data_IF_308329288908
#
_entry.id   IF_308329288908
#
_cell.length_a   1.000
_cell.length_b   1.000
_cell.length_c   1.000
_cell.angle_alpha   90.00
_cell.angle_beta   90.00
_cell.angle_gamma   90.00
#
_symmetry.space_group_name_H-M   'P 1'
#
loop_
_entity.id
_entity.type
_entity.pdbx_description
1 polymer ?
#
# COMPACT_ATOMS: atom_id res chain seq x y z
N UNK A 1 -8.79 -4.93 -0.20
CA UNK A 1 -9.16 -3.96 0.65
C UNK A 1 -7.91 -2.66 0.35
N UNK A 2 -8.63 -1.65 0.33
CA UNK A 2 -7.41 0.09 0.07
C UNK A 2 -6.76 0.89 1.24
N UNK A 3 -5.45 0.91 1.82
CA UNK A 3 -5.57 1.94 2.87
C UNK A 3 -4.58 3.48 2.38
N UNK A 4 -4.98 4.08 2.73
CA UNK A 4 -4.19 5.48 2.55
C UNK A 4 -3.76 6.13 3.54
N UNK A 5 -2.31 6.58 3.61
CA UNK A 5 -1.49 7.17 4.83
C UNK A 5 -0.64 8.28 4.56
N UNK A 6 -0.55 9.27 5.12
CA UNK A 6 0.94 10.37 4.55
C UNK A 6 2.55 9.86 4.31
N UNK A 7 2.76 10.53 3.57
CA UNK A 7 4.10 10.20 3.42
C UNK A 7 4.82 11.54 4.05
N UNK A 8 4.04 12.36 5.05
CA UNK A 8 5.32 13.58 5.43
C UNK A 8 4.32 13.95 6.30
N UNK A 9 5.06 15.28 7.02
CA UNK A 9 4.60 15.69 8.35
C UNK A 9 4.74 14.69 9.36
N UNK A 10 4.55 15.54 11.09
CA UNK A 10 4.42 14.32 12.10
C UNK A 10 3.46 13.22 11.66
N UNK A 11 2.65 12.62 11.24
CA UNK A 11 1.97 11.40 10.70
C UNK A 11 2.65 10.77 9.54
N UNK A 12 3.77 10.57 9.39
CA UNK A 12 4.31 10.56 8.14
C UNK A 12 4.24 8.66 8.22
N UNK A 13 3.54 7.67 8.65
CA UNK A 13 3.20 6.69 8.92
C UNK A 13 3.30 5.62 7.35
N UNK A 14 3.36 6.05 6.30
CA UNK A 14 3.74 5.15 5.10
C UNK A 14 4.64 6.41 4.23
N UNK A 15 5.23 6.81 5.38
CA UNK A 15 6.95 7.42 4.47
C UNK A 15 7.97 6.87 4.09
N UNK A 16 7.98 5.24 4.48
CA UNK A 16 8.72 4.27 3.68
C UNK A 16 8.28 3.58 3.39
N UNK A 17 6.92 3.09 2.65
CA UNK A 17 5.90 1.92 1.86
C UNK A 17 7.21 1.74 0.92
N UNK A 18 7.37 2.86 -0.12
CA UNK A 18 8.00 2.93 -1.09
C UNK A 18 9.51 2.00 -0.79
N UNK A 19 9.72 1.81 0.31
CA UNK A 19 10.95 0.93 0.40
C UNK A 19 11.05 -0.55 0.47
N UNK A 20 9.67 -0.86 0.87
CA UNK A 20 9.36 -1.74 0.41
C UNK A 20 9.69 -2.99 -0.74
N UNK A 21 10.15 -4.42 -1.10
CA UNK A 21 10.06 -5.35 -1.74
C UNK A 21 9.21 -6.07 -1.56
N UNK A 22 9.17 -7.15 -3.49
CA UNK A 22 8.32 -8.17 -3.43
C UNK A 22 8.99 -9.23 -2.35
N UNK A 23 8.06 -10.04 -1.54
CA UNK A 23 8.40 -11.04 -0.48
C UNK A 23 8.05 -10.31 0.73
N UNK A 24 8.36 -8.90 0.79
CA UNK A 24 8.71 -8.30 2.26
C UNK A 24 6.86 -8.99 2.53
N UNK A 25 6.87 -8.49 4.00
CA UNK A 25 5.10 -8.91 4.98
C UNK A 25 4.74 -8.29 5.20
N UNK A 26 3.52 -7.77 5.47
CA UNK A 26 2.34 -6.93 5.74
C UNK A 26 1.68 -7.70 6.51
N UNK A 27 1.31 -7.02 7.90
CA UNK A 27 0.46 -7.46 9.15
C UNK A 27 -0.45 -6.70 8.94
N UNK A 28 -1.82 -6.96 9.25
CA UNK A 28 -2.88 -6.45 9.43
C UNK A 28 -3.63 -7.00 10.93
N UNK A 29 -3.73 -5.77 11.67
CA UNK A 29 -4.38 -6.56 13.41
C UNK A 29 -5.83 -5.87 12.95
N UNK A 30 -6.80 -6.26 13.66
CA UNK A 30 -7.87 -5.88 13.73
C UNK A 30 -8.36 -6.10 15.22
N UNK A 31 -9.79 -5.86 15.64
CA UNK A 31 -10.23 -6.25 16.95
C UNK A 31 -10.47 -7.88 16.36
N UNK A 32 -11.22 -7.68 15.31
CA UNK A 32 -11.53 -9.54 15.04
C UNK A 32 -10.24 -10.27 14.47
N UNK A 33 -9.27 -9.41 14.61
CA UNK A 33 -8.00 -10.98 14.26
C UNK A 33 -6.81 -10.40 13.88
N UNK A 34 -5.96 -10.94 13.36
CA UNK A 34 -4.51 -10.82 12.56
C UNK A 34 -4.40 -11.50 11.38
N UNK A 35 -4.01 -10.73 10.21
CA UNK A 35 -4.16 -10.98 9.08
C UNK A 35 -2.63 -10.82 8.22
N UNK A 36 -2.14 -11.74 7.62
CA UNK A 36 -0.68 -11.94 7.16
C UNK A 36 -0.94 -11.56 5.41
N UNK A 37 0.46 -10.41 4.81
CA UNK A 37 0.44 -10.73 3.41
C UNK A 37 1.53 -10.49 3.14
N UNK A 38 1.70 -10.94 1.91
CA UNK A 38 3.09 -10.97 0.91
C UNK A 38 3.21 -10.28 0.06
N UNK A 39 3.89 -8.95 -0.19
CA UNK A 39 4.30 -7.79 -0.53
C UNK A 39 4.11 -8.55 -2.48
N UNK A 40 3.63 -8.20 -3.20
CA UNK A 40 3.22 -9.11 -4.72
C UNK A 40 4.12 -7.65 -5.48
N UNK A 41 3.95 -6.64 -5.43
CA UNK A 41 3.88 -5.08 -5.87
C UNK A 41 4.36 -3.73 -5.43
N UNK A 42 5.34 -3.27 -5.78
CA UNK A 42 5.60 -2.08 -5.62
C UNK A 42 5.61 -1.25 -6.68
N UNK A 43 5.03 0.22 -6.77
CA UNK A 43 4.58 0.76 -8.35
C UNK A 43 4.73 2.41 -7.52
N UNK A 44 5.28 3.01 -8.31
CA UNK A 44 5.03 4.73 -8.65
C UNK A 44 4.39 4.65 -9.38
N UNK A 45 2.62 4.82 -9.48
CA UNK A 45 1.43 5.21 -10.73
C UNK A 45 0.97 6.88 -10.35
N UNK A 46 0.60 6.99 -11.78
CA UNK A 46 -0.38 8.52 -11.27
C UNK A 46 -1.34 8.26 -10.51
N UNK A 47 -1.65 9.54 -9.81
CA UNK A 47 -2.72 10.22 -9.03
C UNK A 47 -4.10 9.47 -9.25
N UNK A 48 -4.00 9.72 -10.97
CA UNK A 48 -5.61 9.28 -11.43
C UNK A 48 -5.88 7.73 -11.47
N UNK A 49 -4.67 6.98 -11.62
CA UNK A 49 -4.96 5.40 -11.68
C UNK A 49 -5.63 4.61 -10.15
N UNK A 50 -6.61 4.38 -11.05
CA UNK A 50 -6.97 3.67 -9.61
C UNK A 50 -7.40 2.22 -10.02
N UNK A 51 -6.74 1.04 -10.94
CA UNK A 51 -6.92 0.02 -11.37
C UNK A 51 -6.51 -0.79 -10.28
N UNK A 52 -5.47 -0.30 -9.06
CA UNK A 52 -5.04 -1.03 -8.46
C UNK A 52 -6.22 -1.11 -7.20
N UNK A 53 -7.24 -0.31 -6.87
CA UNK A 53 -8.49 -0.60 -5.95
C UNK A 53 -9.51 -1.24 -6.96
N UNK A 54 -9.19 -1.87 -8.03
CA UNK A 54 -10.10 -2.88 -8.79
C UNK A 54 -10.67 -4.43 -7.66
N UNK A 55 -11.38 -4.75 -7.78
CA UNK A 55 -11.81 -6.23 -6.95
C UNK A 55 -11.08 -7.23 -7.35
N UNK A 56 -10.22 -7.85 -6.74
CA UNK A 56 -9.31 -9.04 -7.13
C UNK A 56 -10.44 -10.50 -6.87
N UNK A 57 -10.17 -11.64 -7.75
CA UNK A 57 -10.08 -12.84 -6.63
C UNK A 57 -9.77 -13.25 -5.31
N UNK A 58 -8.65 -12.51 -5.15
CA UNK A 58 -7.03 -12.64 -4.40
C UNK A 58 -7.47 -11.94 -3.14
N UNK A 59 -7.89 -12.23 -1.77
CA UNK A 59 -7.67 -11.62 -0.58
C UNK A 59 -6.16 -10.38 -0.55
N UNK A 60 -6.23 -9.28 -1.15
CA UNK A 60 -5.23 -8.17 -1.28
C UNK A 60 -5.39 -7.00 -0.71
N UNK A 61 -4.09 -6.57 0.00
CA UNK A 61 -4.29 -5.44 0.49
C UNK A 61 -3.22 -4.45 0.16
N UNK A 62 -3.83 -3.22 -0.60
CA UNK A 62 -3.04 -1.92 -0.65
C UNK A 62 -3.38 -1.00 -0.18
N UNK A 63 -1.92 -0.30 -0.49
CA UNK A 63 -0.90 0.98 0.36
C UNK A 63 -1.02 1.48 -0.70
N UNK A 64 -1.43 2.84 -0.28
CA UNK A 64 -1.16 4.75 -1.03
C UNK A 64 -0.36 5.24 -0.05
N UNK A 65 0.62 6.13 -0.66
CA UNK A 65 1.21 7.41 -0.31
C UNK A 65 1.70 8.25 -1.13
N UNK A 66 1.34 9.31 -1.42
CA UNK A 66 2.04 10.36 -2.41
C UNK A 66 3.59 10.18 -2.62
N UNK A 67 3.91 10.58 -3.65
CA UNK A 67 5.35 10.57 -3.52
C UNK A 67 5.80 12.09 -3.45
N UNK A 68 6.89 12.03 -2.56
CA UNK A 68 7.64 13.27 -2.08
C UNK A 68 7.95 14.50 -2.81
N UNK A 69 7.28 15.62 -3.36
CA UNK A 69 7.43 16.48 -4.35
C UNK A 69 7.21 16.13 -5.38
N UNK A 70 6.37 15.59 -5.75
CA UNK A 70 5.77 14.62 -6.70
C UNK A 70 4.40 14.73 -6.50
N UNK A 71 3.22 15.58 -6.52
CA UNK A 71 2.11 15.45 -6.29
C UNK A 71 0.94 14.94 -7.05
N UNK A 72 1.73 14.52 -8.93
CA UNK A 72 1.08 14.09 -9.86
C UNK A 72 1.29 12.33 -9.71
N UNK A 73 2.13 11.94 -8.23
CA UNK A 73 2.39 10.49 -8.31
C UNK A 73 1.75 9.82 -7.20
N UNK A 74 1.80 8.66 -6.86
CA UNK A 74 1.81 8.00 -5.47
C UNK A 74 2.05 6.85 -5.70
N UNK A 75 2.75 6.56 -4.54
CA UNK A 75 3.57 4.59 -4.43
C UNK A 75 2.24 3.92 -4.01
N UNK A 76 2.13 3.07 -4.45
CA UNK A 76 1.34 2.17 -4.76
C UNK A 76 1.90 0.70 -4.01
N UNK A 77 1.84 -0.31 -2.86
CA UNK A 77 2.22 -1.15 -2.52
C UNK A 77 1.24 -2.34 -2.64
N UNK A 78 1.18 -3.65 -3.16
CA UNK A 78 0.18 -4.49 -2.94
C UNK A 78 0.86 -5.68 -2.36
N UNK A 79 -0.23 -6.43 -1.39
CA UNK A 79 0.04 -7.80 -0.82
C UNK A 79 -1.21 -8.89 -1.33
N UNK A 80 -0.56 -9.66 -1.00
CA UNK A 80 -1.55 -10.63 -1.27
C UNK A 80 -1.83 -11.70 0.08
N UNK A 81 -2.96 -11.98 0.65
CA UNK A 81 -2.96 -12.82 2.08
C UNK A 81 -2.14 -14.28 1.74
N UNK A 82 -1.04 -14.39 3.01
CA UNK A 82 -0.63 -16.07 3.06
C UNK A 82 -1.22 -17.34 3.94
#
# INVERSE_FOLDING_TARGET
MALAGHNRGVNNHFGKIHTLDTGNTITLTTALGTRTYTVTSVAKVDVMDNTMLEATSDNCITLFTCVMNESEYRWCVRGVEI
#
